data_IF_466340185230
#
_entry.id   IF_466340185230
#
_cell.length_a   1.000
_cell.length_b   1.000
_cell.length_c   1.000
_cell.angle_alpha   90.00
_cell.angle_beta   90.00
_cell.angle_gamma   90.00
#
_symmetry.space_group_name_H-M   'P 1'
#
loop_
_entity.id
_entity.type
_entity.pdbx_description
1 polymer ?
#
# COMPACT_ATOMS: atom_id res chain seq x y z
N UNK A 1 10.94 21.72 -20.34
CA UNK A 1 11.13 20.96 -18.55
C UNK A 1 12.24 20.96 -17.84
N UNK A 2 12.03 21.19 -16.49
CA UNK A 2 13.33 21.56 -15.73
C UNK A 2 13.14 20.24 -15.00
N UNK A 3 14.01 19.44 -15.20
CA UNK A 3 13.73 18.02 -15.00
C UNK A 3 12.25 17.06 -14.57
N UNK A 4 12.42 16.63 -13.73
CA UNK A 4 11.34 15.52 -13.39
C UNK A 4 10.35 16.52 -12.38
N UNK A 5 10.52 17.38 -11.67
CA UNK A 5 10.04 17.98 -10.57
C UNK A 5 8.42 18.35 -11.33
N UNK A 6 7.85 18.42 -12.29
CA UNK A 6 6.48 18.53 -12.65
C UNK A 6 5.82 17.59 -13.22
N UNK A 7 6.32 16.12 -13.44
CA UNK A 7 6.28 14.88 -13.66
C UNK A 7 5.14 13.95 -12.18
N UNK A 8 3.79 13.50 -13.57
CA UNK A 8 2.94 12.81 -12.31
C UNK A 8 4.01 11.37 -11.95
N UNK A 9 3.64 10.85 -11.17
CA UNK A 9 4.65 9.28 -11.00
C UNK A 9 3.61 8.17 -11.09
N UNK A 10 3.97 7.08 -11.39
CA UNK A 10 2.94 5.65 -11.24
C UNK A 10 3.90 5.00 -10.35
N UNK A 11 3.03 4.40 -9.17
CA UNK A 11 3.64 3.50 -8.80
C UNK A 11 3.43 2.17 -9.63
N UNK A 12 4.34 1.26 -9.41
CA UNK A 12 4.42 0.11 -10.12
C UNK A 12 4.38 -1.08 -8.94
N UNK A 13 3.48 -2.37 -8.85
CA UNK A 13 3.39 -2.93 -7.59
C UNK A 13 3.64 -4.37 -8.70
N UNK A 14 4.11 -5.26 -8.96
CA UNK A 14 4.23 -6.72 -9.33
C UNK A 14 2.95 -7.42 -8.50
N UNK A 15 2.00 -8.44 -9.67
CA UNK A 15 1.40 -9.27 -9.39
C UNK A 15 0.85 -10.31 -9.81
N UNK A 16 1.06 -11.63 -9.04
CA UNK A 16 1.17 -13.24 -9.89
C UNK A 16 -0.22 -13.29 -10.58
N UNK A 17 -1.45 -12.77 -9.52
CA UNK A 17 -2.68 -13.12 -10.29
C UNK A 17 -3.39 -11.43 -9.90
N UNK A 18 -3.71 -11.18 -10.83
CA UNK A 18 -4.51 -9.82 -11.09
C UNK A 18 -5.86 -9.73 -10.46
N UNK A 19 -6.59 -10.46 -10.84
CA UNK A 19 -7.87 -10.73 -10.26
C UNK A 19 -7.79 -10.72 -8.96
N UNK A 20 -6.90 -11.50 -8.15
CA UNK A 20 -7.03 -11.47 -6.09
C UNK A 20 -6.07 -10.32 -6.37
N UNK A 21 -5.53 -9.59 -6.86
CA UNK A 21 -4.89 -8.79 -6.44
C UNK A 21 -6.04 -7.27 -6.17
N UNK A 22 -6.39 -7.39 -7.69
CA UNK A 22 -8.15 -6.55 -7.59
C UNK A 22 -8.70 -6.71 -7.07
N UNK A 23 -9.10 -7.63 -6.71
CA UNK A 23 -10.29 -7.73 -5.42
C UNK A 23 -9.54 -6.73 -3.85
N UNK A 24 -8.56 -7.57 -3.48
CA UNK A 24 -7.81 -6.63 -1.95
C UNK A 24 -7.75 -5.07 -2.76
N UNK A 25 -7.14 -4.72 -3.67
CA UNK A 25 -7.31 -3.00 -3.54
C UNK A 25 -8.65 -2.45 -3.72
N UNK A 26 -9.59 -3.48 -4.16
CA UNK A 26 -10.74 -2.30 -4.30
C UNK A 26 -12.02 -2.91 -3.48
N UNK A 27 -12.07 -3.98 -2.90
CA UNK A 27 -12.63 -4.57 -1.84
C UNK A 27 -11.89 -4.04 -0.16
N UNK A 28 -10.53 -4.59 -0.16
CA UNK A 28 -9.87 -4.31 1.09
C UNK A 28 -9.48 -2.98 1.17
N UNK A 29 -9.02 -2.53 0.41
CA UNK A 29 -8.49 -0.97 0.57
C UNK A 29 -9.29 -0.16 0.13
N UNK A 30 -10.73 -0.19 -0.91
CA UNK A 30 -11.47 0.91 -1.02
C UNK A 30 -11.09 1.27 -2.48
N UNK A 31 -9.98 1.07 -3.20
CA UNK A 31 -9.82 2.34 -4.24
C UNK A 31 -10.66 1.82 -5.61
N UNK A 32 -10.84 2.87 -6.37
CA UNK A 32 -11.70 3.21 -7.16
C UNK A 32 -10.97 3.09 -8.49
N UNK A 33 -11.10 1.78 -8.75
CA UNK A 33 -10.95 1.31 -10.58
C UNK A 33 -10.57 2.42 -11.35
N UNK A 34 -9.13 2.44 -12.00
CA UNK A 34 -9.36 3.13 -13.47
C UNK A 34 -9.23 2.62 -14.64
N UNK A 35 -8.70 1.54 -14.43
CA UNK A 35 -8.60 0.30 -15.53
C UNK A 35 -7.61 0.11 -16.16
N UNK A 36 -7.87 -1.10 -17.24
CA UNK A 36 -6.70 -1.94 -17.25
C UNK A 36 -6.69 -1.58 -18.47
N UNK A 37 -5.06 -1.40 -18.69
CA UNK A 37 -4.24 -0.88 -19.73
C UNK A 37 -4.18 -1.62 -21.19
N UNK A 38 -3.31 -0.77 -21.87
CA UNK A 38 -3.26 -1.62 -23.29
C UNK A 38 -2.07 -3.10 -23.50
N UNK A 39 -1.21 -2.54 -22.23
CA UNK A 39 -0.34 -3.24 -22.06
C UNK A 39 -0.19 -4.07 -21.38
N UNK A 40 -1.67 -4.86 -20.61
CA UNK A 40 -2.00 -5.52 -19.33
C UNK A 40 -2.01 -5.12 -18.02
N UNK A 41 -1.35 -3.88 -17.85
CA UNK A 41 -1.56 -3.32 -16.25
C UNK A 41 -3.00 -3.07 -15.90
N UNK A 42 -3.21 -3.28 -14.70
CA UNK A 42 -4.69 -2.20 -14.19
C UNK A 42 -4.14 -1.12 -13.10
N UNK A 43 -4.96 -0.11 -13.27
CA UNK A 43 -4.08 1.11 -12.63
C UNK A 43 -5.66 1.42 -11.78
N UNK A 44 -4.98 2.61 -11.01
CA UNK A 44 -6.21 3.44 -9.67
C UNK A 44 -5.11 4.71 -9.65
N UNK A 45 -5.96 5.83 -9.63
CA UNK A 45 -6.12 6.64 -9.06
C UNK A 45 -5.79 7.56 -7.61
N UNK A 46 -4.71 7.75 -6.97
CA UNK A 46 -4.69 8.16 -5.68
C UNK A 46 -4.19 9.40 -5.87
N UNK A 47 -5.14 10.18 -5.16
CA UNK A 47 -4.45 11.63 -4.85
C UNK A 47 -4.16 12.15 -6.15
N UNK A 48 -2.52 12.14 -6.34
CA UNK A 48 -2.01 13.14 -7.22
C UNK A 48 -1.03 11.85 -7.90
N UNK A 49 -1.26 10.62 -7.59
CA UNK A 49 -0.15 9.21 -7.39
C UNK A 49 -1.22 8.14 -8.88
N UNK A 50 -0.69 7.90 -9.42
CA UNK A 50 -1.33 6.69 -9.98
C UNK A 50 -0.83 4.98 -9.65
N UNK A 51 -1.23 4.49 -8.93
CA UNK A 51 -1.01 2.97 -8.96
C UNK A 51 -1.26 2.03 -10.08
N UNK A 52 -0.22 1.46 -10.47
CA UNK A 52 -0.13 0.22 -11.57
C UNK A 52 -0.06 -1.40 -10.89
N UNK A 53 -1.23 -2.18 -10.90
CA UNK A 53 -0.36 -2.99 -10.96
C UNK A 53 -0.20 -3.90 -12.39
N UNK A 54 0.98 -4.96 -12.45
CA UNK A 54 1.42 -5.88 -13.51
C UNK A 54 1.67 -7.34 -13.15
N UNK A 55 1.12 -7.86 -14.07
CA UNK A 55 1.11 -9.12 -13.72
C UNK A 55 2.73 -9.78 -13.84
N UNK A 56 3.42 -10.51 -13.27
CA UNK A 56 4.17 -10.69 -12.51
C UNK A 56 4.76 -11.86 -12.36
N UNK A 57 4.92 -13.27 -13.33
CA UNK A 57 4.81 -14.60 -12.61
C UNK A 57 5.15 -15.23 -11.29
N UNK A 58 7.08 -14.22 -11.25
CA UNK A 58 7.41 -14.80 -10.17
C UNK A 58 7.08 -14.07 -8.76
N UNK A 59 5.90 -12.71 -8.80
CA UNK A 59 5.22 -11.79 -8.04
C UNK A 59 6.98 -10.70 -7.30
N UNK A 60 6.33 -10.59 -6.16
CA UNK A 60 7.58 -9.76 -6.08
C UNK A 60 8.82 -10.26 -5.46
N UNK A 61 9.96 -9.56 -4.99
CA UNK A 61 11.02 -9.97 -4.52
C UNK A 61 11.16 -9.13 -3.84
N UNK A 62 10.21 -7.82 -3.12
CA UNK A 62 10.95 -7.06 -2.63
C UNK A 62 10.65 -7.56 -0.74
N UNK A 63 11.67 -7.18 -0.10
CA UNK A 63 11.75 -7.46 1.46
C UNK A 63 11.66 -6.05 2.40
N UNK A 64 10.78 -4.92 1.33
CA UNK A 64 10.96 -3.42 2.02
C UNK A 64 9.22 -2.93 2.31
N UNK A 65 9.07 -1.88 2.47
CA UNK A 65 7.76 -1.17 2.07
C UNK A 65 7.94 -0.71 0.83
N UNK A 66 6.85 -0.97 -0.35
CA UNK A 66 7.17 -0.55 -0.90
C UNK A 66 5.60 0.65 -1.69
N UNK A 67 4.97 0.45 -0.95
CA UNK A 67 4.21 1.82 -1.02
C UNK A 67 3.72 1.98 0.58
N UNK A 68 3.37 2.95 0.66
CA UNK A 68 2.93 3.80 2.68
C UNK A 68 1.89 5.08 1.90
N UNK A 69 1.17 4.49 2.59
CA UNK A 69 -0.40 5.96 2.19
C UNK A 69 -0.25 6.67 4.09
N UNK A 70 -0.05 8.08 3.42
CA UNK A 70 -0.40 9.00 4.48
C UNK A 70 -1.89 8.90 5.04
N UNK A 71 -2.22 8.96 6.12
CA UNK A 71 -3.17 9.08 6.84
C UNK A 71 -3.69 10.21 7.60
N UNK A 72 -4.57 11.10 8.20
CA UNK A 72 -4.59 12.19 8.71
C UNK A 72 -4.64 11.48 10.31
N UNK A 73 -4.93 10.56 10.75
CA UNK A 73 -4.90 9.28 12.18
C UNK A 73 -5.17 7.48 11.61
N UNK A 74 -4.15 7.18 12.15
CA UNK A 74 -3.84 5.62 11.77
C UNK A 74 -4.64 5.02 12.72
N UNK A 75 -5.57 5.16 13.86
CA UNK A 75 -6.14 4.58 14.83
C UNK A 75 -7.23 3.81 14.21
N UNK A 76 -7.94 5.00 13.51
CA UNK A 76 -9.04 5.08 13.03
C UNK A 76 -9.06 4.20 11.45
N UNK A 77 -7.77 4.45 10.72
CA UNK A 77 -7.56 3.76 9.45
C UNK A 77 -6.94 2.36 9.48
N UNK A 78 -6.41 2.20 11.10
CA UNK A 78 -6.35 0.31 11.05
C UNK A 78 -7.60 -0.05 11.08
N UNK A 79 -8.32 0.20 11.81
CA UNK A 79 -9.95 -0.24 12.52
C UNK A 79 -10.69 -0.31 10.90
N UNK A 80 -10.60 0.61 9.80
CA UNK A 80 -11.34 0.53 8.60
C UNK A 80 -10.79 -0.78 7.79
N UNK A 81 -9.34 -0.69 7.83
CA UNK A 81 -8.83 -1.75 6.67
C UNK A 81 -9.43 -3.19 7.84
N UNK A 82 -8.98 -3.31 8.75
CA UNK A 82 -9.36 -4.79 9.42
C UNK A 82 -10.56 -4.65 9.27
N UNK A 83 -11.94 -3.70 9.56
CA UNK A 83 -13.64 -3.99 9.06
C UNK A 83 -13.67 -4.62 7.70
N UNK A 84 -12.85 -4.24 6.54
CA UNK A 84 -12.72 -4.55 5.29
C UNK A 84 -12.08 -6.11 5.30
N UNK A 85 -11.61 -6.77 5.88
CA UNK A 85 -11.00 -7.92 6.27
C UNK A 85 -9.65 -7.91 5.76
N UNK A 86 -9.07 -6.87 5.92
CA UNK A 86 -7.38 -6.79 5.55
C UNK A 86 -6.80 -6.91 6.95
N UNK A 87 -5.91 -8.14 7.16
CA UNK A 87 -5.00 -8.39 8.13
C UNK A 87 -3.87 -7.30 8.34
N UNK A 88 -4.00 -7.02 9.49
CA UNK A 88 -2.61 -5.88 9.72
C UNK A 88 -1.30 -6.38 10.54
N UNK A 89 -0.22 -6.58 10.56
CA UNK A 89 0.81 -7.20 10.91
C UNK A 89 1.32 -6.56 12.01
N UNK A 90 2.02 -7.62 13.13
CA UNK A 90 2.66 -7.08 14.27
C UNK A 90 3.95 -7.65 14.75
N UNK A 91 4.29 -6.44 15.10
CA UNK A 91 5.99 -7.01 14.78
C UNK A 91 6.45 -6.57 16.62
N UNK A 92 7.65 -7.48 16.87
CA UNK A 92 8.10 -6.98 18.46
C UNK A 92 9.80 -7.75 18.15
N UNK A 93 10.51 -6.79 17.63
CA UNK A 93 12.38 -6.65 17.11
C UNK A 93 12.20 -5.58 18.39
N UNK A 94 13.65 -5.40 18.54
CA UNK A 94 14.29 -4.75 19.42
C UNK A 94 14.32 -3.35 17.86
N UNK A 95 13.59 -2.49 18.62
CA UNK A 95 13.92 -1.07 18.32
C UNK A 95 12.41 -0.84 17.08
N UNK A 96 11.52 -1.71 16.59
CA UNK A 96 10.58 -1.89 16.01
C UNK A 96 9.11 -2.93 16.66
N UNK A 97 8.61 -2.05 17.51
CA UNK A 97 7.20 -3.10 18.29
C UNK A 97 5.63 -2.20 17.65
N UNK A 98 4.80 -3.01 17.83
CA UNK A 98 3.65 -2.47 17.66
C UNK A 98 3.21 -3.04 18.65
N UNK A 99 2.03 -1.99 19.27
CA UNK A 99 1.13 -1.93 20.29
C UNK A 99 -0.06 -1.54 19.15
N UNK A 100 -1.66 -2.55 19.36
CA UNK A 100 -2.39 -2.30 18.58
C UNK A 100 -2.02 -2.43 17.26
N UNK A 101 -1.11 -2.60 16.56
CA UNK A 101 -0.51 -2.58 15.33
C UNK A 101 0.38 -2.10 14.82
N UNK A 102 -0.01 -0.73 15.64
CA UNK A 102 1.00 0.57 15.60
C UNK A 102 2.17 0.96 16.08
N UNK A 103 3.34 1.29 15.67
CA UNK A 103 4.59 1.69 15.91
C UNK A 103 4.52 2.38 15.91
N UNK A 104 5.25 3.61 16.91
CA UNK A 104 5.92 4.92 16.64
C UNK A 104 7.25 4.67 16.40
N UNK A 105 7.52 5.73 15.34
CA UNK A 105 8.92 5.82 14.77
C UNK A 105 9.12 7.33 14.68
N UNK A 106 10.04 8.08 15.79
CA UNK A 106 10.31 9.23 15.66
C UNK A 106 9.11 10.02 15.73
N UNK A 107 9.06 10.85 14.65
CA UNK A 107 7.82 11.57 14.21
C UNK A 107 6.86 11.06 13.51
N UNK A 108 6.69 9.92 13.42
CA UNK A 108 5.40 9.33 12.97
C UNK A 108 5.12 8.16 13.61
N UNK A 109 3.63 7.70 13.22
CA UNK A 109 3.12 6.24 13.90
C UNK A 109 2.79 5.61 12.09
N UNK A 110 3.28 4.43 12.50
CA UNK A 110 3.24 3.28 11.19
C UNK A 110 2.50 1.88 11.43
N UNK A 111 1.71 1.43 10.49
CA UNK A 111 1.24 0.31 10.44
C UNK A 111 1.84 -0.40 9.14
N UNK A 112 1.73 -1.96 9.18
CA UNK A 112 2.08 -2.85 7.99
C UNK A 112 1.32 -3.76 7.84
N UNK A 113 1.06 -3.97 6.76
CA UNK A 113 0.05 -4.79 5.89
C UNK A 113 0.53 -5.84 5.13
N UNK A 114 0.60 -6.66 4.37
CA UNK A 114 0.41 -7.12 2.57
C UNK A 114 -0.74 -7.47 2.25
N UNK A 115 -0.33 -7.23 0.66
CA UNK A 115 -1.75 -7.43 -0.26
C UNK A 115 -1.35 -8.95 -0.30
N UNK A 116 -2.36 -9.19 -1.53
CA UNK A 116 -2.47 -10.62 -1.83
C UNK A 116 -1.00 -11.19 -2.46
N UNK A 117 -0.18 -10.73 -2.86
CA UNK A 117 1.05 -10.69 -3.26
C UNK A 117 2.42 -10.55 -3.32
N UNK A 118 2.36 -10.87 -1.79
CA UNK A 118 3.95 -10.04 -1.24
C UNK A 118 4.01 -9.16 -1.13
N UNK A 119 3.18 -7.59 -1.89
CA UNK A 119 3.87 -6.90 -1.55
C UNK A 119 3.66 -6.15 -0.12
N UNK A 120 4.38 -5.61 0.72
CA UNK A 120 4.49 -4.92 2.10
C UNK A 120 4.16 -3.21 1.61
N UNK A 121 3.04 -3.07 2.48
CA UNK A 121 2.39 -2.21 2.31
C UNK A 121 2.43 -1.40 3.96
N UNK A 122 2.08 -0.44 3.56
CA UNK A 122 2.23 0.61 5.20
C UNK A 122 1.30 1.99 5.05
N UNK A 123 0.79 1.94 6.41
CA UNK A 123 -0.14 3.55 6.37
C UNK A 123 0.86 3.97 7.62
N UNK A 124 0.77 5.34 7.37
CA UNK A 124 1.84 6.24 8.36
C UNK A 124 1.02 7.44 8.93
N UNK A 125 1.34 8.43 10.08
CA UNK A 125 0.36 9.29 10.20
C UNK A 125 1.62 10.28 10.89
N UNK A 126 1.69 11.53 10.23
CA UNK A 126 2.63 12.27 10.68
C UNK A 126 2.26 12.95 12.22
N UNK A 127 3.19 12.70 13.08
CA UNK A 127 2.80 13.23 14.38
C UNK A 127 3.65 14.96 14.39
N UNK A 128 4.04 15.17 13.29
CA UNK A 128 4.08 17.00 13.86
C UNK A 128 6.08 17.03 12.99
#
# INVERSE_FOLDING_TARGET
MNGLIDCEVTCMLPVKDLDRARTFYEAGLGLAPQGLRPDGKFTYRLGGTTLALFPKPEGTKAEHTVLSFHVPSIEPAVAALKARGVRIADYDFPGLKTVNHVCVLGSEKAAWFEDTEGNILCLHENLG
#
